data_IF_239682612601
#
_entry.id   IF_239682612601
#
_cell.length_a   1.000
_cell.length_b   1.000
_cell.length_c   1.000
_cell.angle_alpha   90.00
_cell.angle_beta   90.00
_cell.angle_gamma   90.00
#
_symmetry.space_group_name_H-M   'P 1'
#
loop_
_entity.id
_entity.type
_entity.pdbx_description
1 polymer ?
2 non-polymer ?
3 non-polymer ?
4 water ?
#
# COMPACT_ATOMS: atom_id res chain seq x y z
N UNK A 3 -15.31 -29.17 -3.49
CA UNK A 3 -14.68 -29.98 -4.56
C UNK A 3 -13.81 -29.06 -5.43
N UNK A 4 -14.46 -28.22 -6.25
CA UNK A 4 -13.82 -27.19 -7.13
C UNK A 4 -13.57 -25.91 -6.32
N UNK A 5 -14.52 -25.55 -5.46
CA UNK A 5 -14.61 -24.22 -4.83
C UNK A 5 -13.55 -24.10 -3.73
N UNK A 6 -12.95 -22.93 -3.59
CA UNK A 6 -12.31 -22.47 -2.35
C UNK A 6 -12.26 -20.96 -2.34
N UNK A 7 -12.26 -20.37 -1.15
CA UNK A 7 -11.95 -18.95 -0.89
C UNK A 7 -10.62 -18.84 -0.13
N UNK A 8 -9.77 -17.92 -0.56
CA UNK A 8 -8.51 -17.56 0.12
C UNK A 8 -8.58 -16.09 0.53
N UNK A 9 -8.34 -15.81 1.80
CA UNK A 9 -8.14 -14.44 2.33
C UNK A 9 -6.65 -14.18 2.53
N UNK A 10 -6.24 -13.00 2.21
CA UNK A 10 -4.91 -12.45 2.53
C UNK A 10 -5.13 -11.09 3.18
N UNK A 11 -4.14 -10.61 3.92
CA UNK A 11 -4.18 -9.27 4.57
C UNK A 11 -3.13 -8.40 3.93
N UNK A 12 -3.48 -7.14 3.67
CA UNK A 12 -2.56 -6.02 3.39
C UNK A 12 -2.65 -5.01 4.52
N UNK A 13 -1.54 -4.36 4.80
CA UNK A 13 -1.47 -3.17 5.66
C UNK A 13 -0.98 -2.00 4.81
N UNK A 14 -1.82 -1.01 4.61
CA UNK A 14 -1.44 0.34 4.17
C UNK A 14 -1.23 1.20 5.39
N UNK A 15 -0.21 2.03 5.36
CA UNK A 15 0.08 2.93 6.48
C UNK A 15 0.87 4.11 6.02
N UNK A 16 1.08 5.07 6.90
CA UNK A 16 1.95 6.22 6.63
C UNK A 16 2.49 6.79 7.93
N UNK A 17 3.62 7.46 7.83
CA UNK A 17 4.18 8.29 8.88
C UNK A 17 4.36 9.68 8.32
N UNK A 18 4.13 10.68 9.14
CA UNK A 18 4.31 12.09 8.81
C UNK A 18 4.84 12.80 10.04
N UNK A 19 5.77 13.74 9.87
CA UNK A 19 6.27 14.59 10.99
C UNK A 19 6.68 15.97 10.48
N UNK A 20 6.57 16.96 11.35
CA UNK A 20 7.04 18.34 11.12
C UNK A 20 8.56 18.35 11.24
N UNK A 21 9.25 18.81 10.19
CA UNK A 21 10.71 19.01 10.21
C UNK A 21 11.04 20.13 11.20
N UNK A 22 12.12 19.96 11.96
CA UNK A 22 12.69 21.00 12.86
C UNK A 22 13.12 22.20 12.02
N UNK A 23 13.69 21.93 10.85
CA UNK A 23 14.09 22.97 9.85
C UNK A 23 13.53 22.60 8.48
N UNK A 24 12.65 23.45 7.91
CA UNK A 24 12.23 23.33 6.54
C UNK A 24 13.40 23.08 5.58
N UNK A 25 13.16 22.35 4.51
CA UNK A 25 14.15 22.14 3.44
C UNK A 25 14.37 23.49 2.75
N UNK A 26 15.40 23.60 1.94
CA UNK A 26 15.71 24.83 1.17
C UNK A 26 14.54 25.13 0.20
N UNK A 27 13.81 24.12 -0.27
CA UNK A 27 12.55 24.32 -1.04
C UNK A 27 11.43 24.82 -0.11
N UNK A 28 11.64 24.75 1.22
CA UNK A 28 10.65 25.18 2.23
C UNK A 28 9.62 24.08 2.56
N UNK A 29 9.89 22.82 2.18
CA UNK A 29 9.10 21.64 2.65
C UNK A 29 9.11 21.62 4.19
N UNK A 30 7.93 21.51 4.79
CA UNK A 30 7.74 21.62 6.25
C UNK A 30 7.65 20.22 6.87
N UNK A 31 7.37 19.18 6.08
CA UNK A 31 7.04 17.80 6.57
C UNK A 31 7.78 16.75 5.77
N UNK A 32 8.27 15.72 6.47
CA UNK A 32 8.63 14.38 5.92
C UNK A 32 7.46 13.41 6.13
N UNK A 33 7.09 12.70 5.09
CA UNK A 33 6.15 11.56 5.18
C UNK A 33 6.68 10.34 4.43
N UNK A 34 6.12 9.20 4.77
CA UNK A 34 6.39 7.92 4.13
C UNK A 34 5.09 7.12 4.13
N UNK A 35 4.70 6.61 2.98
CA UNK A 35 3.50 5.76 2.80
C UNK A 35 3.96 4.38 2.35
N UNK A 36 3.23 3.34 2.73
CA UNK A 36 3.64 1.95 2.42
C UNK A 36 2.44 1.04 2.28
N UNK A 37 2.67 -0.03 1.52
CA UNK A 37 1.87 -1.27 1.54
C UNK A 37 2.78 -2.43 1.95
N UNK A 38 2.38 -3.22 2.92
CA UNK A 38 3.14 -4.39 3.37
C UNK A 38 2.16 -5.50 3.79
N UNK A 39 2.67 -6.71 4.01
CA UNK A 39 1.93 -7.79 4.66
C UNK A 39 1.98 -7.62 6.16
N UNK A 40 1.23 -8.39 6.96
CA UNK A 40 1.55 -8.53 8.39
C UNK A 40 2.78 -9.44 8.54
N UNK A 41 3.59 -9.22 9.58
CA UNK A 41 4.88 -9.91 9.75
C UNK A 41 4.70 -11.41 9.47
N UNK A 42 5.71 -12.06 8.90
CA UNK A 42 5.72 -13.51 8.54
C UNK A 42 4.79 -13.77 7.35
N UNK A 43 4.37 -12.72 6.64
CA UNK A 43 3.61 -12.85 5.38
C UNK A 43 4.34 -12.11 4.26
N UNK A 44 4.64 -12.82 3.19
CA UNK A 44 5.39 -12.28 2.05
C UNK A 44 4.42 -11.98 0.90
N UNK A 45 3.91 -10.76 0.84
CA UNK A 45 2.89 -10.40 -0.17
C UNK A 45 3.53 -10.36 -1.57
N UNK A 46 4.85 -10.39 -1.66
CA UNK A 46 5.52 -10.32 -2.97
C UNK A 46 5.13 -11.57 -3.77
N UNK A 47 4.78 -12.67 -3.11
CA UNK A 47 4.33 -13.91 -3.76
C UNK A 47 3.11 -13.65 -4.67
N UNK A 48 2.23 -12.70 -4.36
CA UNK A 48 0.98 -12.47 -5.15
C UNK A 48 0.87 -11.03 -5.62
N UNK A 49 1.74 -10.14 -5.17
CA UNK A 49 1.70 -8.71 -5.59
C UNK A 49 2.74 -8.46 -6.69
N UNK A 50 2.26 -8.01 -7.85
CA UNK A 50 3.09 -7.69 -9.05
C UNK A 50 3.76 -6.34 -8.84
N UNK A 51 2.99 -5.34 -8.49
CA UNK A 51 3.50 -3.99 -8.24
C UNK A 51 2.50 -3.25 -7.40
N UNK A 52 2.95 -2.17 -6.78
CA UNK A 52 2.08 -1.18 -6.12
C UNK A 52 2.34 0.18 -6.76
N UNK A 53 1.26 0.89 -7.07
CA UNK A 53 1.29 2.21 -7.72
C UNK A 53 0.70 3.20 -6.74
N UNK A 54 1.55 4.14 -6.27
CA UNK A 54 1.16 5.30 -5.42
C UNK A 54 1.03 6.56 -6.31
N UNK A 55 -0.13 7.23 -6.27
CA UNK A 55 -0.42 8.49 -7.00
C UNK A 55 -0.27 9.68 -6.08
N UNK A 56 0.86 10.35 -6.11
CA UNK A 56 1.11 11.57 -5.29
C UNK A 56 0.31 12.73 -5.90
N UNK A 57 0.02 13.75 -5.11
CA UNK A 57 -0.48 15.07 -5.59
C UNK A 57 0.34 15.53 -6.80
N UNK A 58 -0.31 16.10 -7.83
CA UNK A 58 0.32 16.26 -9.18
C UNK A 58 1.36 17.39 -9.12
N UNK A 59 1.39 18.15 -8.02
CA UNK A 59 2.47 19.11 -7.67
C UNK A 59 3.83 18.38 -7.55
N UNK A 60 3.82 17.09 -7.20
CA UNK A 60 5.05 16.27 -7.12
C UNK A 60 5.55 15.95 -8.52
N UNK A 61 6.89 16.00 -8.75
CA UNK A 61 7.48 15.49 -9.98
C UNK A 61 7.28 13.97 -10.13
N UNK A 62 7.11 13.47 -11.36
CA UNK A 62 6.67 12.09 -11.67
C UNK A 62 5.74 11.62 -10.55
N UNK A 63 4.56 12.24 -10.42
CA UNK A 63 3.67 11.97 -9.28
C UNK A 63 3.16 10.51 -9.23
N UNK A 64 3.26 9.76 -10.34
CA UNK A 64 2.89 8.33 -10.39
C UNK A 64 4.10 7.44 -10.06
N UNK A 65 4.17 6.98 -8.82
CA UNK A 65 5.33 6.22 -8.28
C UNK A 65 4.98 4.73 -8.26
N UNK A 66 5.82 3.92 -8.86
CA UNK A 66 5.65 2.47 -8.95
C UNK A 66 6.73 1.78 -8.13
N UNK A 67 6.35 0.79 -7.32
CA UNK A 67 7.26 -0.24 -6.77
C UNK A 67 6.90 -1.60 -7.33
N UNK A 68 7.82 -2.24 -8.04
CA UNK A 68 7.61 -3.57 -8.63
C UNK A 68 8.10 -4.64 -7.68
N UNK A 69 8.91 -4.28 -6.67
CA UNK A 69 9.32 -5.22 -5.57
C UNK A 69 9.22 -4.50 -4.24
N UNK A 70 9.19 -5.26 -3.13
CA UNK A 70 9.21 -4.67 -1.81
C UNK A 70 10.54 -3.99 -1.62
N UNK A 71 10.64 -2.91 -0.85
CA UNK A 71 9.53 -2.41 -0.09
C UNK A 71 8.63 -1.58 -1.00
N UNK A 72 7.31 -1.74 -0.88
CA UNK A 72 6.32 -0.90 -1.55
C UNK A 72 6.06 0.33 -0.67
N UNK A 73 6.81 1.39 -0.94
CA UNK A 73 6.77 2.63 -0.14
C UNK A 73 7.23 3.80 -0.98
N UNK A 74 6.78 4.99 -0.62
CA UNK A 74 7.30 6.29 -1.09
C UNK A 74 7.65 7.12 0.13
N UNK A 75 8.79 7.76 0.10
CA UNK A 75 9.30 8.66 1.13
C UNK A 75 9.45 10.00 0.48
N UNK A 76 8.81 11.03 1.02
CA UNK A 76 8.82 12.39 0.42
C UNK A 76 8.87 13.42 1.53
N UNK A 77 9.27 14.63 1.21
CA UNK A 77 8.95 15.84 1.98
C UNK A 77 7.93 16.64 1.20
N UNK A 78 7.18 17.49 1.87
CA UNK A 78 6.16 18.30 1.23
C UNK A 78 5.56 19.29 2.18
N UNK A 79 4.47 19.92 1.75
CA UNK A 79 3.86 21.11 2.39
C UNK A 79 2.58 20.69 3.08
N UNK A 80 1.84 19.73 2.52
CA UNK A 80 0.47 19.39 2.97
C UNK A 80 0.17 17.91 2.67
N UNK A 81 -0.84 17.37 3.37
CA UNK A 81 -1.47 16.10 3.04
C UNK A 81 -2.42 16.22 1.87
N UNK A 82 -2.91 15.08 1.39
CA UNK A 82 -3.80 14.94 0.22
C UNK A 82 -4.33 13.51 0.21
N UNK A 83 -5.29 13.22 -0.66
CA UNK A 83 -5.80 11.84 -0.85
C UNK A 83 -4.96 11.18 -1.94
N UNK A 84 -4.44 10.01 -1.64
CA UNK A 84 -3.51 9.26 -2.50
C UNK A 84 -4.20 7.97 -2.96
N UNK A 85 -4.61 7.92 -4.24
CA UNK A 85 -4.95 6.66 -4.89
C UNK A 85 -3.75 5.70 -4.81
N UNK A 86 -4.02 4.42 -4.47
CA UNK A 86 -2.98 3.34 -4.40
C UNK A 86 -3.57 2.11 -5.06
N UNK A 87 -2.92 1.61 -6.08
CA UNK A 87 -3.32 0.39 -6.77
C UNK A 87 -2.37 -0.69 -6.36
N UNK A 88 -2.90 -1.83 -5.96
CA UNK A 88 -2.12 -3.07 -5.71
C UNK A 88 -2.45 -4.05 -6.85
N UNK A 89 -1.48 -4.34 -7.70
CA UNK A 89 -1.64 -5.25 -8.84
C UNK A 89 -1.22 -6.65 -8.41
N UNK A 90 -1.98 -7.66 -8.81
CA UNK A 90 -1.76 -9.07 -8.42
C UNK A 90 -1.07 -9.83 -9.56
N UNK A 91 -0.29 -10.86 -9.19
CA UNK A 91 0.27 -11.86 -10.12
C UNK A 91 -0.79 -12.91 -10.50
N UNK A 92 -1.90 -12.42 -11.06
CA UNK A 92 -3.13 -13.19 -11.36
C UNK A 92 -3.33 -13.12 -12.87
N UNK A 93 -3.43 -14.27 -13.54
CA UNK A 93 -3.73 -14.35 -14.98
C UNK A 93 -5.24 -14.17 -15.20
N UNK A 94 -6.01 -14.25 -14.12
CA UNK A 94 -7.49 -14.17 -14.12
C UNK A 94 -7.92 -12.79 -13.63
N UNK A 95 -9.22 -12.57 -13.43
CA UNK A 95 -9.78 -11.42 -12.68
C UNK A 95 -9.92 -11.83 -11.21
N UNK A 96 -9.68 -10.92 -10.24
CA UNK A 96 -9.25 -9.56 -10.52
C UNK A 96 -7.72 -9.44 -10.62
N UNK A 97 -7.23 -8.41 -11.32
CA UNK A 97 -5.81 -8.18 -11.60
C UNK A 97 -5.23 -7.19 -10.59
N UNK A 98 -6.07 -6.47 -9.91
CA UNK A 98 -5.62 -5.38 -9.02
C UNK A 98 -6.76 -5.00 -8.10
N UNK A 99 -6.47 -4.10 -7.16
CA UNK A 99 -7.46 -3.45 -6.25
C UNK A 99 -6.95 -2.04 -5.97
N UNK A 100 -7.85 -1.05 -5.98
CA UNK A 100 -7.54 0.39 -5.70
C UNK A 100 -8.01 0.75 -4.29
N UNK A 101 -7.28 1.65 -3.65
CA UNK A 101 -7.61 2.23 -2.33
C UNK A 101 -7.45 3.75 -2.43
N UNK A 102 -8.27 4.47 -1.68
CA UNK A 102 -8.18 5.92 -1.49
C UNK A 102 -7.52 6.16 -0.16
N UNK A 103 -6.21 6.37 -0.15
CA UNK A 103 -5.45 6.49 1.10
C UNK A 103 -5.44 7.94 1.54
N UNK A 104 -5.81 8.17 2.79
CA UNK A 104 -5.89 9.50 3.36
C UNK A 104 -4.51 9.86 3.92
N UNK A 105 -3.70 10.55 3.14
CA UNK A 105 -2.34 10.93 3.59
C UNK A 105 -2.39 12.27 4.31
N UNK A 106 -2.73 12.26 5.58
CA UNK A 106 -2.81 13.50 6.38
C UNK A 106 -1.52 13.69 7.19
N UNK A 107 -1.14 14.96 7.39
CA UNK A 107 0.05 15.41 8.16
C UNK A 107 -0.41 15.89 9.52
N UNK A 108 0.51 16.01 10.48
CA UNK A 108 0.26 16.62 11.80
C UNK A 108 0.14 18.14 11.63
N UNK A 109 -1.08 18.65 11.56
CA UNK A 109 -1.41 20.12 11.55
C UNK A 109 -0.97 20.70 12.90
N UNK A 110 -0.95 22.03 13.00
CA UNK A 110 -0.44 22.78 14.19
C UNK A 110 0.94 22.24 14.57
N UNK A 111 1.21 22.14 15.89
CA UNK A 111 2.37 21.42 16.45
C UNK A 111 1.93 20.11 17.10
N UNK A 112 1.09 19.33 16.39
CA UNK A 112 0.64 17.98 16.83
C UNK A 112 1.80 17.01 16.77
N UNK A 113 1.83 16.00 17.66
CA UNK A 113 2.85 14.96 17.57
C UNK A 113 2.86 14.39 16.15
N UNK A 114 3.94 13.70 15.74
CA UNK A 114 3.98 13.08 14.42
C UNK A 114 2.87 12.03 14.22
N UNK A 115 2.53 11.75 12.98
CA UNK A 115 1.48 10.81 12.56
C UNK A 115 2.12 9.44 12.33
N UNK A 116 1.45 8.38 12.77
CA UNK A 116 1.85 6.97 12.54
C UNK A 116 0.57 6.16 12.41
N UNK A 117 0.04 6.05 11.20
CA UNK A 117 -1.25 5.38 10.92
C UNK A 117 -1.02 4.07 10.23
N UNK A 118 -1.91 3.13 10.50
CA UNK A 118 -2.01 1.83 9.82
C UNK A 118 -3.48 1.56 9.48
N UNK A 119 -3.71 0.91 8.35
CA UNK A 119 -5.05 0.54 7.86
C UNK A 119 -5.00 -0.87 7.30
N UNK A 120 -5.77 -1.78 7.88
CA UNK A 120 -5.70 -3.21 7.59
C UNK A 120 -6.84 -3.57 6.65
N UNK A 121 -6.48 -4.17 5.54
CA UNK A 121 -7.38 -4.54 4.44
C UNK A 121 -7.33 -6.04 4.28
N UNK A 122 -8.47 -6.67 4.31
CA UNK A 122 -8.64 -8.10 4.05
C UNK A 122 -9.11 -8.24 2.61
N UNK A 123 -8.35 -8.90 1.77
CA UNK A 123 -8.81 -9.27 0.40
C UNK A 123 -9.34 -10.71 0.43
N UNK A 124 -10.43 -10.96 -0.27
CA UNK A 124 -11.05 -12.31 -0.40
C UNK A 124 -11.06 -12.71 -1.87
N UNK A 125 -10.41 -13.80 -2.20
CA UNK A 125 -10.34 -14.37 -3.56
C UNK A 125 -11.20 -15.62 -3.61
N UNK A 126 -12.19 -15.63 -4.48
CA UNK A 126 -13.12 -16.77 -4.69
C UNK A 126 -12.61 -17.58 -5.86
N UNK A 127 -12.42 -18.88 -5.65
CA UNK A 127 -12.10 -19.87 -6.71
C UNK A 127 -10.94 -19.33 -7.51
N UNK A 128 -9.83 -18.94 -6.88
CA UNK A 128 -8.62 -18.64 -7.62
C UNK A 128 -8.12 -19.88 -8.36
N UNK A 129 -7.53 -19.70 -9.54
CA UNK A 129 -6.73 -20.75 -10.23
C UNK A 129 -5.76 -21.37 -9.22
N UNK A 130 -5.46 -22.65 -9.39
CA UNK A 130 -4.48 -23.40 -8.57
C UNK A 130 -3.16 -22.61 -8.49
N UNK A 131 -2.75 -21.98 -9.59
CA UNK A 131 -1.48 -21.23 -9.70
C UNK A 131 -1.50 -20.06 -8.72
N UNK A 132 -2.49 -19.18 -8.88
CA UNK A 132 -2.63 -17.93 -8.13
C UNK A 132 -2.91 -18.26 -6.68
N UNK A 133 -3.60 -19.37 -6.47
CA UNK A 133 -3.93 -19.90 -5.15
C UNK A 133 -2.62 -20.22 -4.40
N UNK A 134 -1.65 -20.78 -5.13
CA UNK A 134 -0.36 -21.22 -4.56
C UNK A 134 0.37 -19.98 -4.05
N UNK A 135 0.31 -18.91 -4.83
CA UNK A 135 0.93 -17.59 -4.48
C UNK A 135 0.28 -17.03 -3.22
N UNK A 136 -1.05 -17.01 -3.17
CA UNK A 136 -1.82 -16.41 -2.06
C UNK A 136 -1.49 -17.15 -0.75
N UNK A 137 -1.51 -18.48 -0.78
CA UNK A 137 -1.21 -19.34 0.38
C UNK A 137 0.28 -19.23 0.76
N UNK A 138 1.18 -19.16 -0.22
CA UNK A 138 2.64 -18.95 -0.02
C UNK A 138 2.90 -17.65 0.74
N UNK A 139 2.06 -16.64 0.50
CA UNK A 139 2.15 -15.28 1.06
C UNK A 139 1.62 -15.28 2.50
N UNK A 140 1.08 -16.40 2.98
CA UNK A 140 0.41 -16.51 4.29
C UNK A 140 -1.10 -16.32 4.19
N UNK A 141 -1.66 -16.41 2.99
CA UNK A 141 -3.11 -16.47 2.78
C UNK A 141 -3.73 -17.66 3.50
N UNK A 142 -5.03 -17.62 3.72
CA UNK A 142 -5.79 -18.57 4.57
C UNK A 142 -7.07 -19.00 3.84
N UNK A 143 -7.38 -20.29 3.84
CA UNK A 143 -8.63 -20.86 3.25
C UNK A 143 -9.79 -20.68 4.24
N UNK A 144 -10.99 -20.39 3.73
CA UNK A 144 -12.22 -20.08 4.54
C UNK A 144 -13.45 -20.68 3.84
N UNK A 145 -14.65 -20.50 4.39
CA UNK A 145 -15.95 -20.94 3.78
C UNK A 145 -15.95 -22.48 3.67
#
# INVERSE_FOLDING_TARGET
SMDNQCTVQVRLELGHRAQLRKKPTTEGFTHDWMVFVRGPEQCDIQHFVEKVVFWLHDSFPKPRRVCKEPPYKVEESGYAGFIMPIEVHFKNKEEPRKVCFTYDLFLNLEGNPPVNHLRCEKLTFNNPTTEFRYKLLRAGGVMVMPEGAHHHHHH
#
